data_IF_994210915774
#
_entry.id   IF_994210915774
#
_cell.length_a   1.000
_cell.length_b   1.000
_cell.length_c   1.000
_cell.angle_alpha   90.00
_cell.angle_beta   90.00
_cell.angle_gamma   90.00
#
_symmetry.space_group_name_H-M   'P 1'
#
loop_
_entity.id
_entity.type
_entity.pdbx_description
1 polymer ?
#
# COMPACT_ATOMS: atom_id res chain seq x y z
N UNK A 1 30.12 77.70 -42.23
CA UNK A 1 28.56 77.50 -41.42
C UNK A 1 27.98 76.14 -41.96
N UNK A 2 28.40 75.01 -41.93
CA UNK A 2 28.16 73.51 -42.92
C UNK A 2 26.69 72.72 -42.06
N UNK A 3 25.58 72.64 -42.65
CA UNK A 3 24.37 71.96 -42.25
C UNK A 3 24.88 70.57 -42.94
N UNK A 4 25.52 69.64 -42.07
CA UNK A 4 25.54 68.43 -42.04
C UNK A 4 24.40 67.28 -41.51
N UNK A 5 23.65 66.80 -42.58
CA UNK A 5 22.88 65.38 -42.63
C UNK A 5 22.52 64.99 -41.29
N UNK A 6 21.06 65.02 -41.32
CA UNK A 6 19.90 64.02 -40.69
C UNK A 6 19.97 62.89 -41.39
N UNK A 7 20.25 61.72 -40.60
CA UNK A 7 20.00 60.30 -41.27
C UNK A 7 18.33 60.07 -41.46
N UNK A 8 18.07 59.41 -42.41
CA UNK A 8 16.57 58.99 -43.02
C UNK A 8 16.32 57.53 -41.42
N UNK A 9 15.41 57.79 -41.58
CA UNK A 9 14.44 56.02 -40.99
C UNK A 9 14.89 55.09 -41.56
N UNK A 10 15.35 54.43 -40.45
CA UNK A 10 16.14 52.93 -41.04
C UNK A 10 14.50 52.21 -41.34
N UNK A 11 14.37 51.36 -42.53
CA UNK A 11 13.25 50.78 -42.62
C UNK A 11 13.53 49.78 -41.73
N UNK A 12 12.91 49.03 -40.99
CA UNK A 12 13.17 47.60 -40.09
C UNK A 12 12.95 46.40 -40.82
N UNK A 13 13.37 46.21 -42.07
CA UNK A 13 13.05 44.88 -42.51
C UNK A 13 12.89 43.23 -41.39
N UNK A 14 11.37 43.56 -40.73
CA UNK A 14 11.11 42.31 -40.18
C UNK A 14 12.00 40.92 -40.86
N UNK A 15 13.16 40.27 -40.53
CA UNK A 15 13.75 39.13 -40.63
C UNK A 15 12.61 38.37 -40.04
N UNK A 16 11.44 37.69 -41.07
CA UNK A 16 11.02 36.44 -41.08
C UNK A 16 11.18 35.37 -40.27
N UNK A 17 11.17 35.61 -38.67
CA UNK A 17 11.77 34.81 -38.07
C UNK A 17 10.70 33.53 -37.62
N UNK A 18 10.52 33.00 -38.89
CA UNK A 18 10.24 31.35 -38.67
C UNK A 18 11.62 30.26 -38.62
N UNK A 19 11.94 30.40 -37.04
CA UNK A 19 11.95 29.56 -36.34
C UNK A 19 11.05 28.37 -35.85
N UNK A 20 10.60 27.48 -36.81
CA UNK A 20 10.24 26.31 -36.85
C UNK A 20 11.25 25.68 -35.83
N UNK A 21 10.96 26.24 -34.48
CA UNK A 21 11.42 25.84 -33.17
C UNK A 21 10.42 24.09 -33.78
N UNK A 22 10.39 23.11 -33.82
CA UNK A 22 10.44 21.99 -33.28
C UNK A 22 10.90 22.06 -31.99
N UNK A 23 10.58 22.47 -30.97
CA UNK A 23 10.76 22.63 -29.78
C UNK A 23 10.55 20.75 -29.44
N UNK A 24 11.63 19.85 -29.39
CA UNK A 24 12.37 18.61 -28.94
C UNK A 24 11.64 19.57 -27.55
N UNK A 25 10.47 18.37 -27.07
CA UNK A 25 10.26 18.36 -25.83
C UNK A 25 11.31 17.93 -24.87
N UNK A 26 12.03 18.43 -24.60
CA UNK A 26 13.10 18.79 -23.31
C UNK A 26 12.30 19.10 -22.01
N UNK A 27 11.13 18.71 -21.78
CA UNK A 27 10.71 18.79 -20.52
C UNK A 27 11.21 18.19 -19.60
N UNK A 28 11.54 19.18 -18.57
CA UNK A 28 11.98 18.79 -16.92
C UNK A 28 12.02 17.44 -16.74
N UNK A 29 12.38 16.48 -17.06
CA UNK A 29 11.89 14.89 -16.85
C UNK A 29 12.64 14.56 -15.22
N UNK A 30 12.64 15.33 -14.23
CA UNK A 30 13.91 15.11 -13.86
C UNK A 30 13.82 15.79 -12.22
N UNK A 31 12.21 15.99 -11.65
CA UNK A 31 11.86 16.40 -10.62
C UNK A 31 11.81 15.95 -9.31
N UNK A 32 11.84 14.57 -9.52
CA UNK A 32 11.58 13.64 -8.28
C UNK A 32 13.46 13.44 -8.39
N UNK A 33 13.69 13.09 -7.16
CA UNK A 33 15.62 12.94 -6.61
C UNK A 33 15.31 11.25 -6.89
N UNK A 34 17.00 11.07 -6.94
CA UNK A 34 17.14 9.65 -7.04
C UNK A 34 17.16 9.03 -5.80
N UNK A 35 16.71 7.74 -5.45
CA UNK A 35 15.78 6.83 -4.59
C UNK A 35 14.22 7.23 -4.73
N UNK A 36 13.15 8.01 -5.18
CA UNK A 36 12.13 8.27 -5.14
C UNK A 36 11.72 6.71 -6.13
N UNK A 37 10.59 6.50 -4.98
CA UNK A 37 9.66 5.68 -5.70
C UNK A 37 8.32 5.74 -5.73
N UNK A 38 7.76 5.90 -6.84
CA UNK A 38 6.49 6.36 -7.44
C UNK A 38 5.68 4.90 -8.16
N UNK A 39 3.90 4.97 -8.12
CA UNK A 39 3.65 4.12 -8.21
C UNK A 39 3.40 4.36 -10.19
N UNK A 40 3.40 3.14 -10.76
CA UNK A 40 3.29 3.07 -11.80
C UNK A 40 2.39 2.14 -12.37
N UNK A 41 0.98 2.38 -13.40
CA UNK A 41 0.67 1.55 -13.88
C UNK A 41 0.74 0.61 -15.50
N UNK A 42 1.42 -0.36 -15.12
CA UNK A 42 2.06 -0.96 -16.41
C UNK A 42 1.97 -1.52 -17.17
N UNK A 43 0.47 -1.83 -16.70
CA UNK A 43 -0.37 -2.64 -17.50
C UNK A 43 -1.47 -1.81 -18.38
N UNK A 44 -1.73 -0.25 -17.86
CA UNK A 44 -2.72 0.04 -18.21
C UNK A 44 -2.48 0.58 -19.71
N UNK A 45 -3.84 0.55 -20.58
CA UNK A 45 -3.60 0.60 -22.17
C UNK A 45 -2.87 1.92 -22.59
N UNK A 46 -1.88 2.16 -23.17
CA UNK A 46 -1.35 3.59 -23.62
C UNK A 46 -0.44 3.87 -22.31
N UNK A 47 -0.01 3.16 -21.73
CA UNK A 47 1.12 3.92 -20.72
C UNK A 47 2.40 2.80 -21.47
N UNK A 48 3.43 3.95 -21.74
CA UNK A 48 4.24 3.58 -22.58
C UNK A 48 5.19 2.98 -21.55
N UNK A 49 6.51 2.06 -21.82
CA UNK A 49 7.59 1.31 -21.60
C UNK A 49 8.48 2.29 -20.31
N UNK A 50 8.44 1.49 -18.97
CA UNK A 50 9.56 2.41 -18.12
C UNK A 50 10.05 3.00 -19.15
N UNK A 51 10.67 4.32 -18.94
CA UNK A 51 11.79 5.06 -19.28
C UNK A 51 12.94 4.61 -18.74
N UNK A 52 14.44 5.22 -19.52
CA UNK A 52 15.67 4.90 -19.14
C UNK A 52 15.61 5.99 -17.51
N UNK A 53 16.58 5.22 -16.66
CA UNK A 53 16.61 6.16 -15.40
C UNK A 53 15.59 5.61 -14.25
N UNK A 54 14.78 4.32 -14.47
CA UNK A 54 13.92 4.37 -14.01
C UNK A 54 14.28 2.43 -13.53
N UNK A 55 13.53 1.73 -12.41
CA UNK A 55 13.81 0.25 -12.20
C UNK A 55 12.58 0.05 -11.49
N UNK A 56 12.19 -1.02 -12.25
CA UNK A 56 10.97 -1.72 -11.58
C UNK A 56 11.23 -2.24 -9.38
N UNK A 57 10.73 -1.88 -8.86
CA UNK A 57 11.22 -2.71 -7.23
C UNK A 57 11.20 -3.74 -6.77
N UNK A 58 11.57 -4.81 -7.40
CA UNK A 58 11.41 -6.33 -7.63
C UNK A 58 12.41 -6.98 -6.93
N UNK A 59 13.61 -5.94 -5.59
CA UNK A 59 14.51 -6.92 -5.07
C UNK A 59 15.89 -7.22 -5.64
N UNK A 60 15.79 -6.58 -7.16
CA UNK A 60 17.07 -7.26 -7.54
C UNK A 60 18.06 -5.96 -7.07
N UNK A 61 19.57 -6.47 -7.52
CA UNK A 61 20.82 -5.67 -7.37
C UNK A 61 20.64 -5.03 -9.02
N UNK A 62 20.81 -3.63 -8.73
CA UNK A 62 20.85 -3.10 -9.70
C UNK A 62 22.42 -2.91 -10.00
N UNK A 63 22.73 -3.22 -11.48
CA UNK A 63 23.71 -3.10 -12.75
C UNK A 63 23.21 -2.00 -13.93
N UNK A 64 23.94 -0.82 -13.15
CA UNK A 64 23.91 0.18 -13.96
C UNK A 64 24.92 1.21 -13.35
N UNK A 65 26.10 1.20 -14.33
CA UNK A 65 27.49 2.00 -13.95
C UNK A 65 27.48 3.55 -14.11
N UNK A 66 26.18 3.94 -14.73
CA UNK A 66 25.90 5.59 -14.60
C UNK A 66 25.38 5.88 -13.67
N UNK A 67 24.86 4.70 -12.70
CA UNK A 67 23.97 5.46 -11.59
C UNK A 67 24.54 5.48 -10.43
N UNK A 68 24.42 6.64 -9.40
CA UNK A 68 24.96 6.33 -8.15
C UNK A 68 24.62 5.02 -7.46
N UNK A 69 23.51 4.66 -7.85
CA UNK A 69 23.12 3.37 -6.98
C UNK A 69 23.66 1.95 -7.63
N UNK A 70 24.16 2.08 -8.08
CA UNK A 70 25.14 0.32 -9.10
C UNK A 70 25.48 -0.15 -7.56
N UNK A 71 25.31 -1.52 -7.71
CA UNK A 71 25.57 -2.43 -6.74
C UNK A 71 24.54 -2.65 -5.82
N UNK A 72 23.70 -1.85 -5.68
CA UNK A 72 22.82 -1.58 -4.92
C UNK A 72 21.91 -2.66 -4.61
N UNK A 73 21.12 -3.16 -3.99
CA UNK A 73 19.76 -4.00 -3.86
C UNK A 73 18.79 -3.20 -3.93
N UNK A 74 17.76 -2.89 -4.84
CA UNK A 74 16.29 -2.40 -5.09
C UNK A 74 15.35 -2.95 -3.77
N UNK A 75 14.53 -2.24 -3.21
CA UNK A 75 13.92 -2.58 -2.30
C UNK A 75 12.56 -3.54 -3.01
N UNK A 76 12.22 -4.53 -2.88
CA UNK A 76 11.28 -5.53 -3.13
C UNK A 76 9.63 -5.44 -2.86
N UNK A 77 9.09 -4.35 -3.23
CA UNK A 77 7.62 -4.00 -3.39
C UNK A 77 6.57 -4.60 -3.91
N UNK A 78 7.39 -5.28 -5.45
CA UNK A 78 6.42 -6.07 -6.15
C UNK A 78 6.25 -7.38 -5.96
N UNK A 79 7.16 -7.92 -5.78
CA UNK A 79 7.51 -9.72 -5.30
C UNK A 79 6.35 -9.95 -4.54
N UNK A 80 6.25 -9.55 -2.69
CA UNK A 80 5.36 -9.70 -2.35
C UNK A 80 4.44 -8.86 -1.75
N UNK A 81 3.80 -8.08 -3.17
CA UNK A 81 2.77 -6.87 -2.40
C UNK A 81 2.65 -6.12 -1.50
N UNK A 82 4.09 -5.65 -1.45
CA UNK A 82 4.03 -4.81 0.15
C UNK A 82 3.55 -3.50 -0.05
N UNK A 83 2.79 -3.03 1.01
CA UNK A 83 2.72 -1.93 1.50
C UNK A 83 3.56 -0.84 1.90
N UNK A 84 3.51 0.19 1.64
CA UNK A 84 4.62 1.73 2.20
C UNK A 84 3.69 2.71 3.15
N UNK A 85 4.75 2.48 4.11
CA UNK A 85 4.82 3.50 5.34
C UNK A 85 5.73 4.31 5.51
N UNK A 86 4.95 5.41 6.27
CA UNK A 86 6.26 6.60 6.32
C UNK A 86 7.06 6.28 7.64
N UNK A 87 8.43 6.67 7.66
CA UNK A 87 8.89 6.37 8.62
C UNK A 87 10.29 7.49 8.31
N UNK A 88 11.02 7.91 9.60
CA UNK A 88 11.91 8.51 9.79
C UNK A 88 13.54 8.45 8.84
N UNK A 89 13.66 6.48 8.77
CA UNK A 89 14.54 5.88 7.97
C UNK A 89 13.60 5.42 6.80
N UNK A 90 14.54 5.04 5.69
CA UNK A 90 13.77 4.01 4.91
C UNK A 90 14.55 2.65 5.34
N UNK A 91 14.03 1.72 4.41
CA UNK A 91 14.88 0.13 4.37
C UNK A 91 14.01 -0.52 5.02
N UNK A 92 13.24 -0.38 6.52
CA UNK A 92 12.70 -1.08 7.41
C UNK A 92 11.93 -2.20 6.56
N UNK A 93 11.71 -3.32 7.01
CA UNK A 93 10.05 -4.32 6.44
C UNK A 93 9.72 -4.90 7.80
N UNK A 94 8.71 -5.52 7.60
CA UNK A 94 7.74 -6.02 8.87
C UNK A 94 6.41 -5.79 8.57
N UNK A 95 5.11 -6.27 9.02
CA UNK A 95 4.21 -6.78 9.40
C UNK A 95 4.00 -8.10 8.75
N UNK A 96 2.90 -8.83 8.86
CA UNK A 96 2.28 -10.30 8.55
C UNK A 96 1.06 -10.15 7.36
N UNK A 97 1.42 -11.01 6.21
CA UNK A 97 -0.01 -11.05 5.55
C UNK A 97 -1.03 -11.84 6.28
N UNK A 98 -0.60 -12.74 7.44
CA UNK A 98 -1.49 -13.55 8.01
C UNK A 98 -1.23 -13.27 9.61
N UNK A 99 -2.56 -12.63 10.47
CA UNK A 99 -2.44 -12.28 11.95
C UNK A 99 -3.59 -13.11 12.47
N UNK A 100 -2.95 -14.32 12.99
CA UNK A 100 -3.87 -14.62 14.11
C UNK A 100 -4.24 -14.16 15.14
N UNK A 101 -5.07 -14.02 14.94
CA UNK A 101 -6.05 -13.14 16.58
C UNK A 101 -6.83 -13.76 17.46
N UNK A 102 -6.44 -13.85 18.53
CA UNK A 102 -7.26 -14.39 19.52
C UNK A 102 -8.30 -13.39 20.36
N UNK A 103 -9.45 -13.71 20.61
CA UNK A 103 -10.47 -13.04 21.15
C UNK A 103 -10.10 -13.75 23.14
N UNK A 104 -9.52 -13.01 23.83
CA UNK A 104 -9.94 -13.79 25.11
C UNK A 104 -11.01 -12.25 25.72
N UNK A 105 -11.98 -13.31 26.20
CA UNK A 105 -12.92 -12.56 26.79
C UNK A 105 -12.78 -12.63 28.26
N UNK A 106 -12.38 -11.72 29.07
CA UNK A 106 -11.85 -11.26 30.14
C UNK A 106 -13.22 -11.28 30.78
N UNK A 107 -13.44 -12.59 31.74
CA UNK A 107 -14.77 -12.69 32.58
C UNK A 107 -15.47 -13.87 32.11
N UNK A 108 -15.37 -14.71 32.41
CA UNK A 108 -16.05 -15.93 33.24
C UNK A 108 -15.61 -15.52 34.82
N UNK A 109 -14.99 -14.63 35.48
CA UNK A 109 -14.78 -14.11 36.71
C UNK A 109 -16.61 -14.48 36.77
N UNK A 110 -16.78 -15.62 37.49
CA UNK A 110 -17.90 -15.84 38.73
C UNK A 110 -16.73 -15.73 39.85
N UNK A 111 -16.47 -14.03 39.97
CA UNK A 111 -15.93 -13.86 41.66
C UNK A 111 -17.46 -13.79 42.28
N UNK A 112 -17.39 -14.58 43.28
CA UNK A 112 -18.65 -14.54 44.40
C UNK A 112 -19.84 -15.39 44.56
N UNK A 113 -20.42 -16.16 44.65
CA UNK A 113 -21.05 -16.82 44.90
C UNK A 113 -22.88 -16.63 43.61
N UNK A 114 -22.43 -17.54 42.99
CA UNK A 114 -23.86 -18.39 42.64
C UNK A 114 -23.76 -19.83 43.00
N UNK A 115 -24.40 -20.26 44.06
CA UNK A 115 -24.40 -21.19 44.62
C UNK A 115 -26.05 -21.92 44.18
N UNK A 116 -25.53 -22.84 43.25
CA UNK A 116 -26.58 -23.28 42.15
C UNK A 116 -26.76 -24.64 43.07
N UNK A 117 -27.91 -24.39 44.10
CA UNK A 117 -28.46 -25.60 44.59
C UNK A 117 -29.59 -26.02 43.26
N UNK A 118 -29.63 -27.37 43.06
CA UNK A 118 -30.80 -27.89 42.33
C UNK A 118 -30.82 -27.59 40.76
N UNK A 119 -30.13 -26.96 39.69
CA UNK A 119 -30.60 -26.41 38.58
C UNK A 119 -29.57 -27.10 37.32
N UNK A 120 -30.25 -28.16 36.42
CA UNK A 120 -29.69 -28.58 35.21
C UNK A 120 -29.56 -27.37 33.99
N UNK A 121 -29.03 -27.57 33.05
CA UNK A 121 -28.30 -26.45 32.07
C UNK A 121 -28.87 -27.43 30.77
N UNK A 122 -29.83 -26.79 29.92
CA UNK A 122 -30.10 -27.02 28.76
C UNK A 122 -30.24 -25.87 27.77
N UNK A 123 -28.94 -26.41 26.62
CA UNK A 123 -28.78 -24.91 25.53
C UNK A 123 -29.36 -25.74 24.10
N UNK A 124 -30.21 -24.67 23.55
CA UNK A 124 -30.29 -25.14 21.72
C UNK A 124 -29.99 -24.41 21.13
N UNK A 125 -29.15 -24.52 20.34
CA UNK A 125 -28.54 -23.77 19.40
C UNK A 125 -29.51 -23.48 17.74
N UNK A 126 -30.17 -22.81 17.06
CA UNK A 126 -30.02 -22.88 15.78
C UNK A 126 -30.56 -20.90 15.55
N UNK A 127 -29.10 -21.07 14.52
CA UNK A 127 -29.00 -19.62 14.24
C UNK A 127 -28.06 -18.86 14.93
N UNK A 128 -27.07 -18.24 14.46
CA UNK A 128 -25.49 -17.34 14.50
C UNK A 128 -25.73 -16.95 16.20
N UNK A 129 -26.57 -16.70 17.37
CA UNK A 129 -26.50 -16.78 18.67
C UNK A 129 -26.76 -17.96 19.59
N UNK A 130 -26.17 -18.78 20.03
CA UNK A 130 -26.11 -19.85 20.66
C UNK A 130 -26.56 -19.07 22.12
N UNK A 131 -27.77 -19.52 22.74
CA UNK A 131 -27.94 -18.69 23.92
C UNK A 131 -28.06 -19.60 25.31
N UNK A 132 -27.08 -19.62 26.09
CA UNK A 132 -26.90 -20.64 27.22
C UNK A 132 -27.84 -20.92 28.05
N UNK A 133 -29.22 -21.57 27.98
CA UNK A 133 -29.94 -21.88 28.81
C UNK A 133 -29.96 -22.58 30.00
N UNK A 134 -29.44 -22.46 31.23
CA UNK A 134 -29.81 -23.32 32.34
C UNK A 134 -30.80 -23.51 32.77
N UNK A 135 -31.29 -24.81 32.73
CA UNK A 135 -32.58 -25.55 33.28
C UNK A 135 -33.05 -26.28 33.72
N UNK A 136 -34.03 -26.10 35.73
CA UNK A 136 -33.04 -26.80 36.74
C UNK A 136 -33.47 -28.70 36.72
N UNK A 137 -32.70 -29.17 37.88
CA UNK A 137 -32.76 -30.61 37.91
C UNK A 137 -33.81 -31.92 37.56
N UNK A 138 -33.33 -32.80 36.91
CA UNK A 138 -33.93 -34.23 37.14
C UNK A 138 -33.05 -35.60 36.22
N UNK A 139 -32.13 -35.08 34.87
CA UNK A 139 -31.68 -36.20 34.35
C UNK A 139 -30.48 -36.13 34.02
N UNK A 140 -29.78 -36.88 33.68
CA UNK A 140 -28.61 -37.30 33.47
C UNK A 140 -28.06 -37.23 32.01
N UNK A 141 -26.95 -35.60 31.79
CA UNK A 141 -26.39 -34.94 30.83
C UNK A 141 -25.22 -34.60 31.33
N UNK A 142 -24.42 -35.45 30.58
CA UNK A 142 -22.75 -34.57 30.89
C UNK A 142 -22.95 -33.24 29.99
N UNK A 143 -22.46 -32.00 30.51
CA UNK A 143 -21.84 -31.25 30.57
C UNK A 143 -20.74 -30.66 30.16
N UNK A 144 -20.18 -31.72 28.85
CA UNK A 144 -18.55 -31.19 28.35
C UNK A 144 -19.25 -29.35 28.41
N UNK A 145 -18.75 -28.56 28.75
CA UNK A 145 -18.51 -27.09 28.68
C UNK A 145 -18.05 -26.84 27.36
N UNK A 146 -18.53 -27.07 26.11
CA UNK A 146 -17.86 -26.36 24.85
C UNK A 146 -17.45 -25.38 24.65
N UNK A 147 -16.31 -24.86 24.91
CA UNK A 147 -15.55 -23.87 24.72
C UNK A 147 -16.03 -23.02 23.39
N UNK A 148 -16.44 -21.87 24.02
CA UNK A 148 -17.04 -20.66 23.08
C UNK A 148 -16.22 -20.28 22.51
N UNK A 149 -14.86 -20.69 21.42
CA UNK A 149 -13.87 -19.96 20.83
C UNK A 149 -14.66 -18.94 19.95
N UNK A 150 -14.99 -18.13 19.56
CA UNK A 150 -15.27 -17.40 18.59
C UNK A 150 -14.02 -16.93 17.69
N UNK A 151 -13.18 -18.28 17.63
CA UNK A 151 -12.26 -18.72 16.08
C UNK A 151 -12.66 -18.29 15.22
N UNK A 152 -13.62 -17.61 14.49
CA UNK A 152 -13.63 -17.58 13.27
C UNK A 152 -12.28 -16.76 12.39
N UNK A 153 -11.49 -17.88 12.20
CA UNK A 153 -10.46 -17.37 11.40
C UNK A 153 -10.95 -17.27 9.93
N UNK A 154 -12.12 -15.83 9.46
CA UNK A 154 -12.10 -15.97 8.46
C UNK A 154 -10.96 -16.03 7.75
N UNK A 155 -11.40 -16.85 6.68
CA UNK A 155 -9.91 -16.62 5.32
C UNK A 155 -10.66 -15.42 4.19
N UNK A 156 -11.61 -14.79 4.99
CA UNK A 156 -12.50 -13.43 4.07
C UNK A 156 -11.91 -12.72 4.13
N UNK A 157 -11.00 -11.80 3.26
CA UNK A 157 -10.29 -10.50 2.59
C UNK A 157 -11.04 -10.01 3.26
N UNK A 158 -10.19 -8.90 4.48
CA UNK A 158 -11.16 -7.52 4.79
C UNK A 158 -10.05 -6.24 4.46
N UNK A 159 -9.53 -6.60 3.33
CA UNK A 159 -8.91 -5.27 2.75
C UNK A 159 -10.28 -4.24 1.84
N UNK A 160 -9.87 -3.15 2.19
CA UNK A 160 -10.94 -2.30 1.56
C UNK A 160 -10.48 -2.49 0.00
N UNK A 161 -11.40 -2.57 -0.84
CA UNK A 161 -11.52 -2.51 -2.51
C UNK A 161 -9.92 -1.62 -2.52
N UNK A 162 -9.10 -2.45 -3.83
CA UNK A 162 -7.84 -1.80 -4.01
C UNK A 162 -7.04 -1.82 -5.06
N UNK A 163 -6.63 -1.05 -5.55
CA UNK A 163 -5.98 -1.09 -7.18
C UNK A 163 -4.06 -1.92 -7.40
N UNK A 164 -4.17 -2.50 -7.95
CA UNK A 164 -2.11 -2.95 -7.89
C UNK A 164 -1.93 -2.59 -9.01
N UNK A 165 -0.75 -1.34 -8.68
CA UNK A 165 0.20 -0.71 -9.16
C UNK A 165 1.52 -1.30 -8.87
N UNK A 166 2.69 -1.12 -10.37
CA UNK A 166 3.57 -1.48 -10.27
C UNK A 166 4.68 0.13 -9.29
N UNK A 167 5.42 -0.52 -8.19
CA UNK A 167 6.23 0.26 -7.79
C UNK A 167 7.59 0.36 -8.74
N UNK A 168 8.18 1.41 -8.78
CA UNK A 168 9.70 1.50 -9.64
C UNK A 168 10.06 2.71 -8.80
N UNK A 169 11.54 2.50 -8.92
CA UNK A 169 12.33 4.05 -8.13
C UNK A 169 13.33 4.03 -9.07
N UNK A 170 13.16 5.87 -9.06
CA UNK A 170 14.28 6.68 -9.93
C UNK A 170 15.81 6.33 -9.61
N UNK A 171 16.52 6.04 -10.73
CA UNK A 171 17.91 5.51 -10.52
C UNK A 171 19.11 6.62 -11.16
N UNK A 172 18.42 7.94 -12.07
CA UNK A 172 19.20 8.78 -12.32
C UNK A 172 18.57 9.90 -12.87
#
# INVERSE_FOLDING_TARGET
>A
MGIDGIPGPQVFRQRDVRRTATASVTVAQQLSPIGSIVAWAKTLAGVPALPAGWVQCDGQVLSDADSLLDGTTIPDLNGNNQFMRGNSTSGATGGSETMAHTHTIPGLLFEDDLQVDNSSLVTTASGDDADVVITSSGVGVGTDIARLTTSGASNAENRPPFYNVVWIMRIK
#
